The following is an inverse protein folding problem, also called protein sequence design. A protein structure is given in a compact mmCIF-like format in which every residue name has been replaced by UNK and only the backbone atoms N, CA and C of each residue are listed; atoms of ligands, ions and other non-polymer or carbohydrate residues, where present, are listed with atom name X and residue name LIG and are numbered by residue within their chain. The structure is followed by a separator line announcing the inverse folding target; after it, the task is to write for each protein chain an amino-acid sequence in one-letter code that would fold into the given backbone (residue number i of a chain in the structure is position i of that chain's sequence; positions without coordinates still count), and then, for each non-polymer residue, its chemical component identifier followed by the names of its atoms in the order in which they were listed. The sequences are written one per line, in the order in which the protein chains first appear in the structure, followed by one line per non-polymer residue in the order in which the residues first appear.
data_IF_009556556029
#
_entry.id   IF_009556556029
#
_cell.length_a   1.000
_cell.length_b   1.000
_cell.length_c   1.000
_cell.angle_alpha   90.00
_cell.angle_beta   90.00
_cell.angle_gamma   90.00
#
_symmetry.space_group_name_H-M   'P 1'
#
loop_
_entity.id
_entity.type
_entity.pdbx_description
1 polymer ?
#
# COMPACT_ATOMS: atom_id res chain seq x y z
N UNK A 1 8.40 -1.26 6.45
CA UNK A 1 7.76 -1.54 5.37
C UNK A 1 6.71 -0.26 5.09
N UNK A 2 5.40 -0.65 3.96
CA UNK A 2 4.61 0.54 3.72
C UNK A 2 3.31 -0.09 4.10
N UNK A 3 2.94 -1.19 5.00
CA UNK A 3 1.79 -2.23 5.15
C UNK A 3 0.91 -2.37 4.17
N UNK A 4 1.29 -2.38 2.65
CA UNK A 4 0.78 -2.69 1.93
C UNK A 4 0.17 -4.24 1.38
N UNK A 5 -0.90 -4.59 0.96
CA UNK A 5 -1.16 -6.08 0.91
C UNK A 5 -0.78 -6.42 -0.50
N UNK A 6 -0.26 -7.47 -1.13
CA UNK A 6 0.59 -7.84 -2.04
C UNK A 6 -0.65 -8.58 -2.76
N UNK A 7 -1.56 -8.77 -3.76
CA UNK A 7 -2.42 -9.98 -4.36
C UNK A 7 -1.87 -10.06 -5.57
N UNK A 8 -2.57 -11.12 -6.51
CA UNK A 8 -2.25 -11.64 -7.61
C UNK A 8 -2.37 -10.44 -8.52
N UNK A 9 -3.37 -9.46 -8.45
CA UNK A 9 -3.13 -8.10 -9.07
C UNK A 9 -2.76 -6.79 -8.77
N UNK A 10 -1.61 -7.19 -7.89
CA UNK A 10 -0.70 -6.36 -7.24
C UNK A 10 -1.08 -5.59 -5.96
N UNK A 11 -0.92 -4.72 -5.18
CA UNK A 11 -1.22 -3.93 -4.62
C UNK A 11 -2.24 -2.64 -4.36
N UNK A 12 -1.71 -2.04 -5.53
CA UNK A 12 -2.92 -1.14 -6.34
C UNK A 12 -4.28 -1.30 -6.37
N UNK A 13 -4.96 -1.62 -5.15
CA UNK A 13 -6.39 -2.44 -5.61
C UNK A 13 -6.91 -1.48 -4.10
N UNK A 14 -8.82 -1.72 -4.04
CA UNK A 14 -9.27 -1.55 -3.10
C UNK A 14 -9.69 -3.05 -2.67
N UNK A 15 -9.62 -3.00 -1.50
CA UNK A 15 -10.43 -4.30 -0.83
C UNK A 15 -11.39 -3.70 0.16
N UNK A 16 -12.57 -4.54 0.45
CA UNK A 16 -13.82 -4.32 1.13
C UNK A 16 -14.00 -5.30 2.11
N UNK A 17 -14.44 -5.31 2.99
CA UNK A 17 -15.68 -6.88 3.87
C UNK A 17 -16.64 -6.24 4.16
N UNK A 18 -17.78 -7.45 3.81
CA UNK A 18 -19.16 -7.43 4.84
C UNK A 18 -19.55 -8.59 5.29
N UNK A 19 -19.95 -8.08 6.59
CA UNK A 19 -20.48 -8.59 7.40
C UNK A 19 -21.78 -9.27 7.24
N UNK A 20 -21.61 -10.66 7.00
CA UNK A 20 -23.38 -11.38 7.03
C UNK A 20 -23.71 -12.42 7.61
N UNK A 21 -25.01 -12.77 8.03
CA UNK A 21 -24.98 -13.75 9.49
C UNK A 21 -25.49 -14.86 8.72
N UNK A 22 -24.36 -15.57 7.54
CA UNK A 22 -24.56 -16.95 6.63
C UNK A 22 -23.39 -17.42 7.03
N UNK A 23 -23.24 -18.95 6.88
CA UNK A 23 -22.32 -20.13 6.56
C UNK A 23 -21.78 -19.91 5.34
N UNK A 24 -20.41 -19.62 5.23
CA UNK A 24 -19.68 -19.85 3.62
C UNK A 24 -18.44 -20.47 3.97
N UNK A 25 -17.84 -21.62 3.50
CA UNK A 25 -16.89 -22.01 3.37
C UNK A 25 -15.58 -21.14 3.08
N UNK A 26 -14.04 -21.57 3.95
CA UNK A 26 -13.55 -19.95 3.92
C UNK A 26 -12.50 -20.71 2.46
N UNK A 27 -12.83 -19.06 1.74
CA UNK A 27 -11.95 -19.41 0.64
C UNK A 27 -10.31 -20.18 1.43
N UNK A 28 -9.17 -20.98 0.69
CA UNK A 28 -7.92 -21.54 0.98
C UNK A 28 -7.18 -20.21 0.85
N UNK A 29 -6.41 -19.63 2.17
CA UNK A 29 -5.51 -18.81 1.99
C UNK A 29 -4.23 -19.62 0.85
N UNK A 30 -3.63 -18.49 0.12
CA UNK A 30 -3.06 -18.75 -0.70
C UNK A 30 -1.13 -18.16 0.16
N UNK A 31 -1.31 -17.77 1.11
CA UNK A 31 0.21 -17.67 1.65
C UNK A 31 -0.34 -17.56 3.58
N UNK A 32 0.90 -18.06 4.17
CA UNK A 32 0.64 -17.95 5.44
C UNK A 32 0.77 -16.78 5.99
N UNK A 33 1.27 -16.20 5.48
CA UNK A 33 1.79 -14.31 6.26
C UNK A 33 1.41 -13.38 4.61
N UNK A 34 0.38 -12.35 5.48
CA UNK A 34 0.41 -11.71 4.50
C UNK A 34 1.66 -10.35 3.63
N UNK A 35 2.15 -10.87 4.42
CA UNK A 35 4.16 -10.40 3.60
C UNK A 35 4.54 -10.99 3.28
N UNK A 36 4.45 -12.45 2.23
CA UNK A 36 5.37 -13.19 1.91
C UNK A 36 5.53 -12.54 0.47
N UNK A 37 4.56 -11.68 0.06
CA UNK A 37 4.87 -11.24 -1.40
C UNK A 37 5.65 -9.84 -1.58
N UNK A 38 6.19 -9.92 -0.39
CA UNK A 38 7.02 -8.47 -0.25
C UNK A 38 8.69 -8.40 -0.36
N UNK A 39 9.21 -8.41 -1.23
CA UNK A 39 10.78 -9.02 -1.41
C UNK A 39 11.39 -8.38 -0.45
N UNK A 40 11.24 -7.36 0.53
CA UNK A 40 12.12 -6.69 1.57
C UNK A 40 11.56 -7.93 2.66
N UNK A 41 11.10 -8.21 3.15
CA UNK A 41 10.62 -8.90 3.67
C UNK A 41 11.01 -10.58 3.75
N UNK A 42 11.32 -10.84 2.67
CA UNK A 42 11.13 -12.37 1.86
C UNK A 42 12.70 -12.25 2.05
N UNK A 43 13.41 -11.39 0.79
CA UNK A 43 14.72 -11.05 0.70
C UNK A 43 15.61 -10.12 0.91
N UNK A 44 14.76 -9.07 1.33
CA UNK A 44 15.72 -7.95 2.09
C UNK A 44 16.10 -6.86 1.03
N UNK A 45 15.63 -7.44 -0.13
CA UNK A 45 15.82 -6.67 -1.61
C UNK A 45 15.07 -5.29 -2.03
N UNK A 46 13.76 -5.18 -1.78
CA UNK A 46 13.27 -4.14 -2.45
C UNK A 46 12.73 -2.78 -1.30
N UNK A 47 13.28 -1.84 -1.51
CA UNK A 47 13.02 -0.20 -0.88
C UNK A 47 12.02 -0.06 -1.52
N UNK A 48 11.58 0.32 -3.16
CA UNK A 48 11.11 1.22 -3.74
C UNK A 48 9.93 2.03 -3.16
N UNK A 49 9.06 1.45 -2.49
CA UNK A 49 8.03 2.13 -1.87
C UNK A 49 8.91 3.77 -0.79
N UNK A 50 9.80 3.19 0.15
CA UNK A 50 10.77 4.29 0.91
C UNK A 50 10.89 5.34 0.50
N UNK A 51 11.50 5.42 -0.95
CA UNK A 51 12.08 6.38 -1.88
C UNK A 51 11.25 7.36 -2.38
N UNK A 52 9.93 6.18 -2.78
CA UNK A 52 8.23 6.92 -2.87
C UNK A 52 7.62 8.25 -1.96
N UNK A 53 8.33 8.18 -0.38
CA UNK A 53 7.15 8.62 0.43
C UNK A 53 7.29 10.17 0.48
N UNK A 54 6.61 11.01 -0.27
CA UNK A 54 7.28 12.33 -0.18
C UNK A 54 7.51 12.61 1.13
N UNK A 55 6.83 12.40 2.25
CA UNK A 55 7.46 12.77 3.66
C UNK A 55 8.24 11.94 4.42
N UNK A 56 8.82 10.81 4.12
CA UNK A 56 9.78 10.22 4.69
C UNK A 56 8.99 9.36 5.95
N UNK A 57 7.42 9.05 5.78
CA UNK A 57 6.72 8.30 6.75
C UNK A 57 7.09 6.62 6.39
N UNK A 58 7.48 6.05 5.23
CA UNK A 58 7.68 4.84 4.87
C UNK A 58 9.46 4.41 5.67
N UNK A 59 9.78 3.73 6.73
CA UNK A 59 11.16 3.27 6.64
C UNK A 59 11.17 1.89 6.61
N UNK A 60 12.51 0.95 6.18
CA UNK A 60 12.64 -0.25 6.53
C UNK A 60 11.43 -1.17 7.79
N UNK A 61 11.59 -0.68 8.79
CA UNK A 61 10.79 -1.09 10.21
C UNK A 61 9.04 -1.04 10.11
N UNK A 62 8.87 -0.07 9.77
CA UNK A 62 7.59 0.41 9.94
C UNK A 62 6.91 1.71 8.88
N UNK A 63 5.71 2.06 8.78
CA UNK A 63 4.80 3.04 8.31
C UNK A 63 4.64 4.33 9.82
N UNK A 64 4.83 4.93 9.56
CA UNK A 64 4.23 6.21 10.44
C UNK A 64 2.92 6.85 10.06
N UNK A 65 1.83 6.07 10.71
CA UNK A 65 0.53 6.88 10.49
C UNK A 65 0.55 8.10 10.49
N UNK A 66 1.07 8.21 11.58
CA UNK A 66 0.57 9.29 12.15
C UNK A 66 1.20 10.81 11.10
N UNK A 67 2.55 10.32 10.78
CA UNK A 67 3.18 11.29 9.82
C UNK A 67 2.42 11.44 8.11
N UNK A 68 1.94 10.51 7.84
CA UNK A 68 1.01 9.30 6.52
C UNK A 68 -0.15 10.73 7.17
N UNK A 69 -0.80 10.62 7.92
CA UNK A 69 -2.26 11.26 8.01
C UNK A 69 -1.92 12.59 7.84
N UNK A 70 -0.55 13.33 8.49
CA UNK A 70 -0.79 14.78 8.37
C UNK A 70 -0.17 15.46 7.40
N UNK A 71 -0.39 14.26 6.32
CA UNK A 71 0.29 14.86 4.98
C UNK A 71 -1.14 14.78 4.01
N UNK A 72 -2.20 13.44 4.76
CA UNK A 72 -3.14 13.61 3.98
C UNK A 72 -4.15 14.60 4.40
N UNK A 73 -3.88 15.26 5.50
CA UNK A 73 -5.10 15.91 6.18
C UNK A 73 -4.31 17.05 7.56
N UNK A 74 -3.98 17.89 6.59
CA UNK A 74 -5.14 19.28 6.00
C UNK A 74 -4.21 18.90 4.36
N UNK A 75 -3.30 18.66 4.44
CA UNK A 75 -2.09 18.90 3.06
C UNK A 75 -2.52 18.23 2.32
N UNK A 76 -2.98 16.97 1.38
CA UNK A 76 -3.18 16.61 0.25
C UNK A 76 -4.85 17.24 0.00
N UNK A 77 -5.42 16.94 1.10
CA UNK A 77 -7.22 17.70 1.11
C UNK A 77 -7.27 19.26 0.87
N UNK A 78 -6.52 20.10 1.56
CA UNK A 78 -6.51 21.06 1.22
C UNK A 78 -6.49 21.30 -0.51
N UNK A 79 -4.88 20.95 -0.94
CA UNK A 79 -4.68 20.86 -2.54
C UNK A 79 -5.65 20.60 -3.39
N UNK A 80 -6.33 19.32 -2.80
CA UNK A 80 -7.32 18.41 -3.53
C UNK A 80 -8.51 19.71 -4.41
N UNK A 81 -9.05 20.20 -2.83
CA UNK A 81 -10.47 21.12 -2.68
C UNK A 81 -9.78 22.24 -3.62
N UNK A 82 -8.64 22.96 -3.33
CA UNK A 82 -8.23 23.82 -4.19
C UNK A 82 -7.91 24.09 -5.59
N UNK A 83 -7.62 22.86 -5.83
CA UNK A 83 -7.32 22.96 -7.49
C UNK A 83 -7.87 21.84 -8.10
N UNK A 84 -8.93 20.76 -7.84
CA UNK A 84 -10.07 20.64 -8.39
C UNK A 84 -11.33 20.63 -7.91
N UNK A 85 -11.61 21.21 -6.77
CA UNK A 85 -12.94 22.17 -6.61
C UNK A 85 -14.26 21.26 -6.19
N UNK A 86 -13.25 19.86 -5.42
CA UNK A 86 -14.35 18.33 -4.73
C UNK A 86 -13.84 18.46 -3.36
N UNK A 87 -14.29 17.64 -2.53
CA UNK A 87 -13.91 17.15 -0.95
C UNK A 87 -13.54 16.22 -1.48
N UNK A 88 -12.29 15.90 -1.14
CA UNK A 88 -11.25 14.94 -1.74
C UNK A 88 -10.06 15.27 -1.13
N UNK A 89 -9.07 13.50 -1.16
CA UNK A 89 -7.10 13.33 -0.78
C UNK A 89 -7.04 12.31 -1.63
N UNK A 90 -5.96 12.63 -1.24
CA UNK A 90 -4.70 11.40 -1.86
C UNK A 90 -3.71 11.72 -1.84
N UNK A 91 -2.88 10.32 -1.50
CA UNK A 91 -1.68 10.02 -1.52
C UNK A 91 -1.19 8.81 -1.76
N UNK A 92 -0.88 8.17 -2.80
CA UNK A 92 -0.88 6.54 -3.85
C UNK A 92 1.27 6.40 -3.72
N UNK A 93 1.77 7.46 -3.74
CA UNK A 93 3.11 6.61 -4.31
C UNK A 93 4.00 5.38 -3.69
N UNK A 94 3.28 5.10 -2.74
CA UNK A 94 3.69 3.75 -2.11
C UNK A 94 3.08 2.71 -2.41
N UNK A 95 1.77 2.93 -3.45
CA UNK A 95 1.14 1.52 -3.92
C UNK A 95 1.55 1.94 -5.29
N UNK A 96 1.58 3.21 -6.29
CA UNK A 96 1.28 3.41 -7.14
C UNK A 96 3.11 3.83 -7.95
N UNK A 97 3.61 3.27 -9.21
CA UNK A 97 4.91 3.10 -9.94
C UNK A 97 5.55 2.58 -8.92
N UNK A 98 5.75 1.45 -8.09
CA UNK A 98 6.57 0.35 -7.26
C UNK A 98 6.13 -0.85 -7.94
N UNK A 99 7.06 -1.65 -7.84
CA UNK A 99 7.27 -3.39 -8.60
C UNK A 99 6.19 -4.20 -8.38
N UNK A 100 5.35 -3.89 -6.77
CA UNK A 100 4.39 -4.67 -6.37
C UNK A 100 2.95 -3.91 -7.03
N UNK A 101 2.79 -2.88 -7.67
CA UNK A 101 1.76 -1.94 -7.83
C UNK A 101 0.13 -2.52 -8.47
N UNK A 102 0.92 -3.52 -9.88
CA UNK A 102 -0.26 -4.37 -10.45
C UNK A 102 0.08 -6.12 -10.65
N UNK A 103 1.30 -6.47 -9.59
CA UNK A 103 1.45 -7.95 -10.01
C UNK A 103 2.02 -8.50 -8.65
N UNK A 104 2.71 -9.45 -8.41
CA UNK A 104 3.05 -9.95 -7.16
C UNK A 104 4.72 -9.78 -7.82
N UNK A 105 5.46 -9.32 -7.24
CA UNK A 105 6.66 -8.99 -7.82
C UNK A 105 8.10 -10.20 -8.06
N UNK A 106 8.76 -9.93 -8.71
CA UNK A 106 10.07 -11.12 -8.98
C UNK A 106 11.34 -10.17 -8.77
N UNK A 107 12.04 -10.84 -8.46
CA UNK A 107 13.70 -10.19 -7.98
C UNK A 107 14.42 -8.87 -9.34
N UNK A 108 13.95 -9.01 -10.74
CA UNK A 108 14.08 -8.21 -11.43
C UNK A 108 13.69 -6.83 -11.21
N UNK A 109 12.17 -7.20 -10.76
CA UNK A 109 11.17 -5.87 -10.69
C UNK A 109 11.82 -4.86 -9.48
N UNK A 110 12.55 -5.52 -8.43
CA UNK A 110 13.64 -4.56 -7.45
C UNK A 110 14.64 -3.99 -7.69
N UNK A 111 15.22 -4.56 -8.38
CA UNK A 111 16.92 -4.38 -9.07
C UNK A 111 16.96 -2.83 -9.34
#
# INVERSE_FOLDING_TARGET
MCDGLITSVGKAMRVGSVVARIQVPPTPKPCTKHTEYCLYFTDGICGKCISRCPVGAITESRKDKAVCYRHLFPVTKDYVTSSYGFDGYGCGPCQSLVPCESQIPNKKDCL
#
